data_IF_581313217461
#
_entry.id   IF_581313217461
#
_cell.length_a   1.000
_cell.length_b   1.000
_cell.length_c   1.000
_cell.angle_alpha   90.00
_cell.angle_beta   90.00
_cell.angle_gamma   90.00
#
_symmetry.space_group_name_H-M   'P 1'
#
loop_
_entity.id
_entity.type
_entity.pdbx_description
1 polymer ?
#
# COMPACT_ATOMS: atom_id res chain seq x y z
N UNK A 1 -57.08 -105.22 41.55
CA UNK A 1 -57.32 -104.35 40.28
C UNK A 1 -57.40 -103.15 40.47
N UNK A 2 -56.66 -101.93 40.31
CA UNK A 2 -56.13 -100.59 41.09
C UNK A 2 -55.45 -100.07 40.73
N UNK A 3 -54.21 -100.96 39.85
CA UNK A 3 -53.02 -100.51 39.49
C UNK A 3 -52.65 -100.04 37.88
N UNK A 4 -53.86 -99.60 37.26
CA UNK A 4 -53.62 -99.22 35.99
C UNK A 4 -53.99 -97.98 35.76
N UNK A 5 -54.93 -97.68 36.92
CA UNK A 5 -55.26 -95.81 36.31
C UNK A 5 -54.42 -94.57 36.86
N UNK A 6 -53.69 -94.27 37.05
CA UNK A 6 -52.06 -93.52 37.50
C UNK A 6 -50.98 -93.23 37.03
N UNK A 7 -51.10 -94.37 35.41
CA UNK A 7 -49.88 -94.12 34.84
C UNK A 7 -50.10 -93.00 33.73
N UNK A 8 -51.37 -93.11 33.01
CA UNK A 8 -51.78 -91.83 32.35
C UNK A 8 -51.80 -90.34 32.71
N UNK A 9 -51.54 -90.03 33.75
CA UNK A 9 -51.44 -88.65 33.86
C UNK A 9 -49.93 -88.31 33.56
N UNK A 10 -48.58 -89.02 34.11
CA UNK A 10 -47.58 -89.68 33.92
C UNK A 10 -46.81 -89.69 32.33
N UNK A 11 -47.65 -90.35 31.66
CA UNK A 11 -46.83 -90.60 30.31
C UNK A 11 -47.66 -88.97 29.51
N UNK A 12 -48.56 -88.07 29.88
CA UNK A 12 -48.47 -86.90 29.34
C UNK A 12 -48.24 -85.69 29.70
N UNK A 13 -46.99 -86.05 30.71
CA UNK A 13 -46.27 -85.02 30.89
C UNK A 13 -44.65 -85.15 30.46
N UNK A 14 -44.93 -85.99 29.99
CA UNK A 14 -43.84 -86.76 29.45
C UNK A 14 -43.29 -86.40 27.87
N UNK A 15 -44.78 -85.91 26.88
CA UNK A 15 -44.48 -85.77 25.65
C UNK A 15 -44.25 -84.41 24.96
N UNK A 16 -44.06 -83.20 26.38
CA UNK A 16 -44.31 -81.84 26.39
C UNK A 16 -42.27 -81.81 25.88
N UNK A 17 -41.50 -82.45 26.24
CA UNK A 17 -40.25 -81.80 26.33
C UNK A 17 -39.13 -82.52 25.11
N UNK A 18 -40.26 -83.16 23.88
CA UNK A 18 -39.53 -83.73 22.91
C UNK A 18 -39.82 -82.43 21.93
N UNK A 19 -40.03 -81.09 21.55
CA UNK A 19 -39.83 -80.45 20.62
C UNK A 19 -38.21 -80.09 20.54
N UNK A 20 -37.41 -80.73 20.01
CA UNK A 20 -35.91 -80.87 18.85
C UNK A 20 -36.41 -79.73 17.70
N UNK A 21 -35.90 -78.65 17.96
CA UNK A 21 -35.65 -77.51 17.07
C UNK A 21 -34.09 -78.15 16.27
N UNK A 22 -33.94 -78.59 15.32
CA UNK A 22 -32.35 -79.19 14.34
C UNK A 22 -31.79 -77.50 14.51
N UNK A 23 -30.65 -77.68 14.70
CA UNK A 23 -29.67 -76.65 14.38
C UNK A 23 -29.62 -75.89 12.73
N UNK A 24 -30.75 -75.46 12.28
CA UNK A 24 -30.54 -74.50 10.82
C UNK A 24 -29.23 -73.80 11.66
N UNK A 25 -28.32 -73.83 10.79
CA UNK A 25 -27.18 -73.37 10.32
C UNK A 25 -27.65 -71.74 10.10
N UNK A 26 -27.80 -70.89 11.53
CA UNK A 26 -27.70 -69.76 11.33
C UNK A 26 -26.54 -69.00 11.07
N UNK A 27 -26.36 -68.07 10.21
CA UNK A 27 -24.84 -67.38 9.64
C UNK A 27 -24.86 -66.90 11.14
N UNK A 28 -23.12 -67.64 11.19
CA UNK A 28 -22.16 -67.12 12.51
C UNK A 28 -22.16 -66.00 11.78
N UNK A 29 -23.25 -64.80 12.27
CA UNK A 29 -22.38 -63.17 12.34
C UNK A 29 -20.61 -63.26 12.76
N UNK A 30 -20.13 -63.24 11.97
CA UNK A 30 -18.67 -63.30 11.83
C UNK A 30 -18.93 -61.54 12.33
N UNK A 31 -18.45 -61.08 13.43
CA UNK A 31 -17.97 -59.79 13.48
C UNK A 31 -17.62 -59.25 12.50
N UNK A 32 -18.07 -57.90 11.59
CA UNK A 32 -16.76 -57.69 11.13
C UNK A 32 -15.71 -57.31 10.93
N UNK A 33 -14.66 -58.16 10.27
CA UNK A 33 -13.25 -57.93 11.01
C UNK A 33 -13.17 -56.53 11.08
N UNK A 34 -12.45 -56.23 12.03
CA UNK A 34 -11.77 -54.94 12.15
C UNK A 34 -11.04 -54.34 11.01
N UNK A 35 -10.41 -55.55 9.98
CA UNK A 35 -9.73 -54.89 9.13
C UNK A 35 -10.77 -54.43 7.92
N UNK A 36 -12.27 -55.07 7.58
CA UNK A 36 -13.05 -54.77 7.03
C UNK A 36 -13.69 -53.40 7.30
N UNK A 37 -13.83 -53.18 8.56
CA UNK A 37 -14.73 -51.82 9.14
C UNK A 37 -13.93 -50.76 8.83
N UNK A 38 -12.17 -50.90 9.44
CA UNK A 38 -11.66 -49.65 9.12
C UNK A 38 -11.72 -49.06 7.65
N UNK A 39 -11.44 -49.80 6.21
CA UNK A 39 -11.46 -49.90 5.09
C UNK A 39 -12.73 -49.50 4.79
N UNK A 40 -13.96 -49.59 5.30
CA UNK A 40 -15.12 -49.06 4.97
C UNK A 40 -15.11 -47.49 5.36
N UNK A 41 -14.78 -47.45 6.73
CA UNK A 41 -14.54 -45.77 7.56
C UNK A 41 -13.82 -45.14 6.31
N UNK A 42 -12.75 -45.46 6.03
CA UNK A 42 -11.71 -45.14 5.10
C UNK A 42 -12.50 -44.57 3.89
N UNK A 43 -12.51 -46.01 3.36
CA UNK A 43 -13.14 -45.72 1.99
C UNK A 43 -14.68 -44.13 1.83
N UNK A 44 -15.57 -44.32 3.02
CA UNK A 44 -16.64 -43.74 3.50
C UNK A 44 -16.00 -41.89 3.64
N UNK A 45 -15.30 -41.87 4.31
CA UNK A 45 -14.20 -40.58 4.87
C UNK A 45 -13.92 -40.15 3.29
N UNK A 46 -13.42 -41.11 2.31
CA UNK A 46 -12.58 -40.62 0.70
C UNK A 46 -13.68 -40.61 -0.02
N UNK A 47 -14.92 -40.32 0.14
CA UNK A 47 -15.97 -40.41 -0.79
C UNK A 47 -16.42 -38.86 -0.94
N UNK A 48 -17.11 -38.60 -2.02
CA UNK A 48 -17.31 -37.22 -2.19
C UNK A 48 -18.63 -36.57 -0.98
N UNK A 49 -19.19 -37.67 -0.28
CA UNK A 49 -19.97 -37.34 0.40
C UNK A 49 -19.92 -37.20 2.13
N UNK A 50 -18.72 -37.91 2.12
CA UNK A 50 -17.55 -37.80 3.58
C UNK A 50 -16.72 -36.82 3.56
N UNK A 51 -15.94 -36.20 2.50
CA UNK A 51 -15.49 -34.53 2.11
C UNK A 51 -16.35 -33.54 2.53
N UNK A 52 -17.64 -33.96 1.64
CA UNK A 52 -18.76 -33.09 2.10
C UNK A 52 -19.00 -32.43 3.67
N UNK A 53 -19.55 -33.98 4.30
CA UNK A 53 -20.05 -33.72 5.42
C UNK A 53 -19.11 -33.48 6.53
N UNK A 54 -17.17 -33.57 5.91
CA UNK A 54 -16.05 -32.67 6.50
C UNK A 54 -16.43 -31.24 6.32
N UNK A 55 -16.56 -30.84 5.16
CA UNK A 55 -17.03 -29.47 5.00
C UNK A 55 -17.59 -28.71 5.51
N UNK A 56 -19.05 -29.42 5.40
CA UNK A 56 -20.27 -28.63 6.26
C UNK A 56 -20.10 -28.42 7.45
N UNK A 57 -19.11 -29.57 8.76
CA UNK A 57 -18.23 -29.50 9.87
C UNK A 57 -17.67 -28.79 10.41
N UNK A 58 -16.67 -28.30 9.20
CA UNK A 58 -15.87 -26.97 9.28
C UNK A 58 -16.84 -25.80 8.81
N UNK A 59 -17.79 -25.48 8.54
CA UNK A 59 -18.73 -24.30 8.47
C UNK A 59 -19.28 -23.74 9.46
N UNK A 60 -19.62 -25.33 10.67
CA UNK A 60 -19.55 -24.99 12.00
C UNK A 60 -18.48 -24.18 13.05
N UNK A 61 -19.01 -22.84 13.83
CA UNK A 61 -18.01 -22.19 14.41
C UNK A 61 -17.47 -22.47 15.43
N UNK A 62 -18.51 -23.33 16.16
CA UNK A 62 -17.72 -24.13 17.31
C UNK A 62 -16.87 -25.09 17.04
N UNK A 63 -16.84 -26.16 16.09
CA UNK A 63 -16.09 -27.09 15.55
C UNK A 63 -14.90 -26.05 14.96
N UNK A 64 -14.77 -25.33 14.57
CA UNK A 64 -13.38 -24.63 13.87
C UNK A 64 -12.99 -24.14 14.91
N UNK A 65 -13.17 -23.30 15.89
CA UNK A 65 -12.38 -23.00 17.34
C UNK A 65 -11.20 -24.30 17.91
N UNK A 66 -11.87 -25.22 17.56
CA UNK A 66 -11.02 -26.74 18.39
C UNK A 66 -10.14 -27.20 17.06
N UNK A 67 -9.63 -26.93 16.02
CA UNK A 67 -9.01 -27.61 15.00
C UNK A 67 -7.56 -26.69 15.15
N UNK A 68 -6.55 -27.48 15.85
CA UNK A 68 -5.16 -27.05 15.70
C UNK A 68 -4.50 -27.40 14.38
N UNK A 69 -4.01 -26.33 13.93
CA UNK A 69 -3.21 -25.96 12.54
C UNK A 69 -1.83 -26.00 12.85
N UNK A 70 -0.64 -26.75 12.46
CA UNK A 70 0.38 -26.61 12.37
C UNK A 70 0.88 -24.65 12.24
N UNK A 71 1.76 -24.41 13.20
CA UNK A 71 2.01 -23.26 12.90
C UNK A 71 3.00 -23.06 11.93
N UNK A 72 3.48 -23.68 11.02
CA UNK A 72 4.99 -23.40 10.63
C UNK A 72 4.15 -23.58 9.44
N UNK A 73 3.66 -24.91 8.92
CA UNK A 73 2.92 -24.92 7.86
C UNK A 73 1.50 -23.87 7.81
N UNK A 74 1.11 -23.03 8.84
CA UNK A 74 -0.11 -22.07 8.83
C UNK A 74 0.76 -21.19 8.10
N UNK A 75 1.86 -20.51 8.63
CA UNK A 75 2.72 -19.49 8.59
C UNK A 75 3.70 -19.54 6.73
N UNK A 76 3.69 -21.02 7.02
CA UNK A 76 4.28 -20.78 5.23
C UNK A 76 3.24 -20.51 4.17
N UNK A 77 1.91 -20.89 4.12
CA UNK A 77 0.80 -20.92 3.45
C UNK A 77 0.35 -19.71 3.49
N UNK A 78 0.26 -18.98 4.77
CA UNK A 78 0.04 -17.65 4.39
C UNK A 78 1.01 -16.95 3.58
N UNK A 79 2.50 -17.18 4.12
CA UNK A 79 3.11 -16.10 3.20
C UNK A 79 3.25 -16.12 1.56
N UNK A 80 3.58 -17.48 1.50
CA UNK A 80 3.28 -17.90 -0.35
C UNK A 80 1.87 -17.52 -1.04
N UNK A 81 0.73 -17.58 0.16
CA UNK A 81 -1.01 -17.36 -0.46
C UNK A 81 -0.65 -15.51 -0.37
N UNK A 82 0.11 -15.01 0.27
CA UNK A 82 -0.07 -13.28 -0.07
C UNK A 82 1.14 -12.88 -0.88
N UNK A 83 2.22 -13.88 -1.49
CA UNK A 83 3.10 -13.16 -2.00
C UNK A 83 2.13 -13.57 -3.62
N UNK A 84 1.31 -14.27 -3.64
CA UNK A 84 0.55 -15.10 -5.02
C UNK A 84 0.24 -13.64 -5.81
N UNK A 85 0.07 -13.77 -6.93
CA UNK A 85 -0.62 -12.82 -8.33
C UNK A 85 -2.40 -12.76 -7.67
N UNK A 86 -2.37 -14.09 -7.41
CA UNK A 86 -4.34 -14.18 -6.93
C UNK A 86 -4.72 -13.31 -5.57
N UNK A 87 -3.91 -13.03 -4.48
CA UNK A 87 -4.15 -12.29 -3.69
C UNK A 87 -3.63 -10.96 -3.91
N UNK A 88 -3.05 -10.72 -5.01
CA UNK A 88 -2.42 -8.94 -5.37
C UNK A 88 -3.40 -8.62 -5.68
N UNK A 89 -4.17 -9.12 -6.60
CA UNK A 89 -5.68 -8.86 -7.38
C UNK A 89 -6.52 -8.64 -6.00
N UNK A 90 -6.85 -9.58 -5.22
CA UNK A 90 -7.75 -9.46 -4.18
C UNK A 90 -7.45 -7.81 -3.13
N UNK A 91 -6.04 -8.22 -3.14
CA UNK A 91 -5.68 -7.08 -2.07
C UNK A 91 -6.30 -5.67 -2.42
N UNK A 92 -5.36 -5.35 -3.89
CA UNK A 92 -6.16 -4.18 -4.51
C UNK A 92 -7.77 -3.91 -4.91
N UNK A 93 -8.69 -4.92 -4.88
CA UNK A 93 -9.67 -4.60 -5.16
C UNK A 93 -10.06 -4.43 -2.99
N UNK A 94 -10.16 -4.77 -2.71
CA UNK A 94 -10.02 -4.42 -1.11
C UNK A 94 -9.66 -3.53 -0.51
N UNK A 95 -8.67 -3.15 -1.26
CA UNK A 95 -8.14 -1.13 -0.67
C UNK A 95 -8.61 -0.17 -1.49
N UNK A 96 -9.50 -0.68 -2.56
CA UNK A 96 -10.41 0.17 -3.08
C UNK A 96 -11.27 0.47 -2.09
N UNK A 97 -12.18 -0.18 -0.97
CA UNK A 97 -12.86 0.13 -0.24
C UNK A 97 -12.51 0.97 1.03
N UNK A 98 -13.14 2.29 0.46
CA UNK A 98 -12.97 3.56 1.43
C UNK A 98 -12.32 3.01 3.30
N UNK A 99 -13.53 2.05 3.79
CA UNK A 99 -13.09 1.60 4.84
C UNK A 99 -11.89 0.68 5.33
N UNK A 100 -11.80 -0.39 4.97
CA UNK A 100 -10.69 -1.00 4.20
C UNK A 100 -9.37 -0.03 3.98
N UNK A 101 -9.78 0.58 3.51
CA UNK A 101 -8.04 1.36 3.14
C UNK A 101 -7.70 1.71 4.29
N UNK A 102 -9.29 2.71 4.67
CA UNK A 102 -9.11 3.77 6.01
C UNK A 102 -8.44 3.36 7.36
N UNK A 103 -9.06 1.72 7.65
CA UNK A 103 -8.04 1.14 8.34
C UNK A 103 -6.61 0.82 8.48
N UNK A 104 -6.24 0.37 7.14
CA UNK A 104 -4.90 0.02 7.02
C UNK A 104 -4.40 1.25 6.93
N UNK A 105 -4.19 2.46 6.36
CA UNK A 105 -3.70 3.29 6.46
C UNK A 105 -3.47 3.66 8.34
N UNK A 106 -4.60 3.75 8.86
CA UNK A 106 -4.35 4.00 10.69
C UNK A 106 -3.27 3.07 11.05
N UNK A 107 -3.65 1.40 10.84
CA UNK A 107 -2.86 0.31 11.33
C UNK A 107 -1.18 0.51 10.91
N UNK A 108 -1.42 1.17 9.50
CA UNK A 108 0.41 1.04 9.02
C UNK A 108 0.96 2.68 9.12
N UNK A 109 -0.03 3.37 9.87
CA UNK A 109 0.22 5.23 9.65
C UNK A 109 2.15 5.25 10.39
N UNK A 110 2.48 4.95 11.42
CA UNK A 110 3.52 4.94 12.25
C UNK A 110 4.60 4.29 11.25
N UNK A 111 4.51 3.54 11.00
CA UNK A 111 5.44 2.69 10.08
C UNK A 111 6.19 3.28 8.68
N UNK A 112 4.97 3.74 8.12
CA UNK A 112 4.23 4.60 7.04
C UNK A 112 5.14 5.79 7.01
N UNK A 113 5.12 6.37 8.46
CA UNK A 113 5.90 8.25 8.37
C UNK A 113 7.30 7.62 8.86
N UNK A 114 7.56 6.54 9.44
CA UNK A 114 9.01 6.57 9.98
C UNK A 114 9.78 6.04 8.58
N UNK A 115 9.38 5.00 7.88
CA UNK A 115 9.94 4.93 6.02
C UNK A 115 10.08 6.09 5.24
N UNK A 116 8.69 6.65 5.03
CA UNK A 116 8.94 8.10 4.46
C UNK A 116 10.18 8.87 5.00
N UNK A 117 10.21 8.79 6.28
CA UNK A 117 11.68 10.26 6.78
C UNK A 117 12.88 9.42 6.67
N UNK A 118 12.44 8.16 6.73
CA UNK A 118 14.28 7.51 6.29
C UNK A 118 14.45 7.94 5.37
N UNK A 119 13.51 7.77 3.96
CA UNK A 119 13.64 7.80 2.43
C UNK A 119 13.95 9.30 2.37
N UNK A 120 13.53 10.64 2.90
CA UNK A 120 13.87 11.63 2.64
C UNK A 120 15.58 11.72 3.20
N UNK A 121 16.37 11.33 4.00
CA UNK A 121 17.23 10.81 4.25
C UNK A 121 17.87 10.09 3.03
N UNK A 122 17.72 9.22 2.58
CA UNK A 122 18.07 8.71 0.99
C UNK A 122 18.69 9.19 0.06
N UNK A 123 20.05 8.76 -0.27
CA UNK A 123 20.12 10.07 -1.65
C UNK A 123 19.65 9.78 -2.73
N UNK A 124 19.35 8.44 -2.92
CA UNK A 124 18.29 8.24 -4.34
C UNK A 124 16.96 8.63 -4.51
N UNK A 125 16.31 8.84 -3.48
CA UNK A 125 15.01 9.55 -3.13
C UNK A 125 15.42 11.20 -2.82
N UNK A 126 16.10 11.71 -2.46
CA UNK A 126 16.52 13.24 -2.54
C UNK A 126 16.93 13.53 -3.45
N UNK A 127 17.50 12.81 -4.31
CA UNK A 127 17.62 12.88 -5.69
C UNK A 127 16.28 13.13 -6.91
N UNK A 128 15.55 12.38 -6.78
CA UNK A 128 14.29 12.48 -7.32
C UNK A 128 13.09 13.17 -6.45
N UNK A 129 13.71 13.73 -5.37
CA UNK A 129 13.00 15.16 -4.64
C UNK A 129 13.20 15.97 -5.54
N UNK A 130 14.70 16.18 -5.92
CA UNK A 130 15.58 17.43 -6.49
C UNK A 130 15.07 17.50 -7.99
N UNK A 131 14.83 16.61 -8.68
CA UNK A 131 14.32 16.44 -9.88
C UNK A 131 12.83 16.90 -9.89
N UNK A 132 12.07 16.96 -9.02
CA UNK A 132 10.95 17.46 -8.71
C UNK A 132 10.78 19.02 -8.49
N UNK A 133 11.57 19.22 -8.07
CA UNK A 133 12.13 20.84 -7.35
C UNK A 133 11.91 21.75 -8.97
N UNK A 134 13.03 20.84 -10.00
CA UNK A 134 13.42 21.26 -11.00
C UNK A 134 12.57 21.62 -12.02
N UNK A 135 11.04 21.11 -11.86
CA UNK A 135 9.89 21.29 -12.63
C UNK A 135 9.35 22.77 -12.90
N UNK A 136 9.07 23.23 -14.11
CA UNK A 136 8.84 24.72 -14.63
C UNK A 136 7.60 24.77 -13.75
N UNK A 137 6.78 24.55 -12.94
CA UNK A 137 5.33 25.05 -12.12
C UNK A 137 6.36 25.44 -11.11
N UNK A 138 6.68 24.20 -10.22
CA UNK A 138 7.72 25.06 -9.10
C UNK A 138 8.46 26.22 -9.05
N UNK A 139 9.46 25.89 -10.66
CA UNK A 139 10.47 27.04 -10.81
C UNK A 139 9.48 28.73 -10.90
N UNK A 140 7.82 28.59 -11.67
CA UNK A 140 7.36 29.77 -11.40
C UNK A 140 6.53 30.16 -10.30
N UNK A 141 6.72 29.04 -8.65
CA UNK A 141 6.40 29.39 -7.71
C UNK A 141 7.07 30.15 -7.23
N UNK A 142 8.76 29.69 -7.44
CA UNK A 142 9.85 30.43 -6.53
C UNK A 142 10.13 31.53 -7.43
N UNK A 143 10.10 32.18 -9.11
CA UNK A 143 9.86 33.27 -9.20
C UNK A 143 8.82 33.85 -8.76
N UNK A 144 7.92 33.98 -8.26
CA UNK A 144 6.73 34.62 -8.03
C UNK A 144 7.65 34.88 -5.91
N UNK A 145 7.58 33.62 -5.17
CA UNK A 145 8.13 34.27 -4.71
C UNK A 145 9.25 35.12 -4.20
N UNK A 146 10.37 35.24 -5.36
CA UNK A 146 11.22 36.47 -5.77
C UNK A 146 10.87 38.12 -5.43
N UNK A 147 9.84 37.40 -6.30
CA UNK A 147 8.41 39.19 -6.63
C UNK A 147 8.03 39.21 -5.30
N UNK A 148 8.06 38.62 -4.21
CA UNK A 148 7.05 39.05 -3.17
C UNK A 148 7.97 40.57 -2.17
N UNK A 149 6.84 40.80 -1.66
CA UNK A 149 7.37 42.51 -1.40
C UNK A 149 8.41 42.20 -0.15
N UNK A 150 8.37 40.71 0.76
CA UNK A 150 9.21 40.49 1.95
C UNK A 150 10.94 39.91 1.14
N UNK A 151 10.38 39.47 0.02
CA UNK A 151 11.93 39.15 -1.01
C UNK A 151 12.58 40.38 -1.52
N UNK A 152 12.00 41.09 -1.96
CA UNK A 152 12.07 42.77 -2.32
C UNK A 152 12.31 43.48 -0.78
N UNK A 153 12.71 43.29 -0.05
CA UNK A 153 12.77 44.33 1.23
C UNK A 153 14.47 43.95 1.31
N UNK A 154 14.47 42.61 1.45
CA UNK A 154 15.58 41.13 1.68
C UNK A 154 16.37 41.86 0.73
N UNK A 155 16.06 41.88 -0.68
CA UNK A 155 17.10 42.02 -1.62
C UNK A 155 17.42 43.57 -1.75
N UNK A 156 16.64 44.91 -1.28
CA UNK A 156 17.54 45.74 -1.20
C UNK A 156 18.18 46.48 -0.06
N UNK A 157 17.91 45.84 0.97
CA UNK A 157 18.81 45.47 2.58
C UNK A 157 19.85 45.42 1.59
N UNK A 158 20.33 43.84 1.30
CA UNK A 158 21.53 43.53 0.53
C UNK A 158 22.38 44.14 -0.61
N UNK A 159 20.91 45.11 -1.37
CA UNK A 159 22.13 45.91 -2.29
C UNK A 159 22.62 47.08 -1.25
N UNK A 160 22.09 47.32 -0.39
CA UNK A 160 22.21 48.51 0.36
C UNK A 160 23.56 48.20 1.28
N UNK A 161 23.66 47.14 1.79
CA UNK A 161 25.11 46.80 2.43
C UNK A 161 26.31 46.19 1.04
N UNK A 162 25.47 46.01 0.03
CA UNK A 162 26.75 45.84 -0.88
C UNK A 162 27.18 47.28 -0.99
N UNK A 163 26.41 48.16 -1.45
CA UNK A 163 26.64 49.50 -2.01
C UNK A 163 27.69 50.36 -0.58
N UNK A 164 27.62 49.95 0.51
CA UNK A 164 28.51 50.25 1.67
C UNK A 164 29.38 49.50 1.85
N UNK A 165 30.04 48.50 1.14
CA UNK A 165 31.13 48.14 0.73
C UNK A 165 32.23 48.30 0.00
N UNK A 166 33.69 49.01 0.76
CA UNK A 166 34.55 49.74 0.16
C UNK A 166 35.04 49.16 -1.46
N UNK A 167 35.22 48.32 -1.71
CA UNK A 167 34.99 47.66 -3.48
C UNK A 167 34.25 47.81 -4.23
N UNK A 168 32.74 47.71 -3.51
CA UNK A 168 31.39 48.09 -4.29
C UNK A 168 31.10 49.41 -4.79
N UNK A 169 31.78 50.45 -3.70
CA UNK A 169 31.29 52.05 -3.49
C UNK A 169 32.45 52.59 -4.97
N UNK A 170 34.24 51.80 -4.59
CA UNK A 170 34.91 52.17 -5.67
C UNK A 170 34.76 52.18 -6.73
N UNK A 171 34.06 50.70 -7.44
CA UNK A 171 33.00 50.67 -8.75
C UNK A 171 32.46 51.37 -8.83
N UNK A 172 31.51 51.82 -8.34
CA UNK A 172 29.90 52.39 -8.52
C UNK A 172 30.46 53.58 -8.34
N UNK A 173 31.13 54.32 -7.79
CA UNK A 173 31.58 55.35 -8.33
C UNK A 173 32.68 55.91 -9.12
N UNK A 174 33.49 54.60 -9.89
CA UNK A 174 34.10 54.66 -11.36
C UNK A 174 33.13 54.76 -12.53
N UNK A 175 32.19 53.86 -12.13
CA UNK A 175 31.02 54.42 -13.26
C UNK A 175 30.11 54.87 -13.36
N UNK A 176 29.65 56.04 -12.52
CA UNK A 176 29.43 57.04 -12.33
C UNK A 176 29.78 58.15 -12.70
N UNK A 177 31.31 58.36 -12.72
CA UNK A 177 32.36 59.10 -12.90
C UNK A 177 32.36 59.18 -14.55
N UNK A 178 32.47 57.59 -14.90
CA UNK A 178 32.23 57.67 -16.25
C UNK A 178 31.24 57.85 -17.11
N UNK A 179 29.79 57.58 -16.76
CA UNK A 179 28.31 57.74 -17.51
C UNK A 179 28.66 59.39 -17.38
N UNK A 180 28.64 60.29 -16.21
CA UNK A 180 29.23 61.81 -16.57
C UNK A 180 29.42 62.23 -17.64
N UNK A 181 31.32 61.61 -17.79
CA UNK A 181 32.16 62.11 -18.47
C UNK A 181 31.72 62.17 -19.97
N UNK A 182 31.15 61.01 -20.35
CA UNK A 182 30.21 60.70 -21.22
C UNK A 182 29.33 61.15 -21.72
N UNK A 183 28.57 61.46 -20.91
CA UNK A 183 27.49 62.85 -20.81
C UNK A 183 27.56 64.06 -21.45
N UNK A 184 28.53 64.59 -20.59
CA UNK A 184 29.14 65.85 -21.22
C UNK A 184 29.97 65.70 -22.13
N UNK A 185 30.86 65.30 -22.66
CA UNK A 185 31.21 64.40 -24.27
C UNK A 185 30.38 65.05 -25.51
N UNK A 186 28.87 63.89 -25.00
CA UNK A 186 27.87 63.99 -25.67
C UNK A 186 27.39 65.64 -25.63
N UNK A 187 27.04 66.09 -24.49
CA UNK A 187 26.78 67.37 -24.63
C UNK A 187 27.59 67.95 -25.39
N UNK A 188 29.15 68.28 -25.11
CA UNK A 188 30.12 69.24 -26.17
C UNK A 188 29.68 68.84 -27.37
N UNK A 189 29.24 67.74 -28.17
CA UNK A 189 29.33 67.27 -29.54
C UNK A 189 28.24 67.71 -30.00
N UNK A 190 26.47 67.73 -29.33
CA UNK A 190 25.50 68.44 -29.40
C UNK A 190 25.97 69.97 -29.27
N UNK A 191 26.39 70.66 -28.51
CA UNK A 191 26.67 72.20 -28.64
C UNK A 191 27.13 72.35 -29.86
N UNK A 192 28.59 72.18 -30.30
CA UNK A 192 29.41 72.39 -31.26
C UNK A 192 28.48 72.00 -32.91
N UNK A 193 27.72 71.17 -32.53
CA UNK A 193 26.59 70.55 -33.73
C UNK A 193 24.99 72.35 -34.07
N UNK A 194 24.77 72.60 -32.94
CA UNK A 194 23.54 74.05 -32.62
C UNK A 194 24.62 75.25 -33.42
N UNK A 195 25.31 75.57 -32.97
CA UNK A 195 26.14 76.87 -33.25
C UNK A 195 26.59 77.14 -34.75
N UNK A 196 26.48 76.54 -35.18
CA UNK A 196 26.69 76.93 -36.52
C UNK A 196 25.48 77.27 -37.98
N UNK A 197 24.37 77.76 -36.96
CA UNK A 197 23.39 78.39 -37.88
C UNK A 197 23.21 79.48 -37.07
N UNK A 198 23.91 80.41 -36.66
CA UNK A 198 23.43 81.91 -36.70
C UNK A 198 24.59 83.20 -36.99
N UNK A 199 25.15 82.82 -37.36
CA UNK A 199 26.22 83.72 -38.28
C UNK A 199 26.78 84.09 -39.69
N UNK A 200 25.50 83.99 -40.64
CA UNK A 200 25.50 84.44 -41.62
C UNK A 200 23.98 85.24 -42.45
N UNK A 201 23.86 86.22 -41.63
CA UNK A 201 22.63 87.36 -42.30
C UNK A 201 23.17 88.55 -42.15
N UNK A 202 24.12 89.47 -42.29
CA UNK A 202 24.20 90.98 -41.86
C UNK A 202 24.93 91.39 -42.73
N UNK A 203 25.47 91.23 -44.08
CA UNK A 203 26.02 92.63 -45.13
C UNK A 203 25.10 92.18 -46.50
N UNK A 204 24.69 93.11 -47.21
CA UNK A 204 24.56 93.39 -48.40
C UNK A 204 23.12 93.77 -48.56
N UNK A 205 22.10 94.36 -49.32
CA UNK A 205 23.25 95.57 -49.65
C UNK A 205 21.44 96.44 -50.02
N UNK A 206 22.09 98.03 -50.04
CA UNK A 206 20.96 99.03 -49.97
C UNK A 206 20.55 99.05 -51.35
N UNK A 207 19.75 99.79 -51.95
CA UNK A 207 19.01 100.28 -53.02
C UNK A 207 17.52 100.32 -52.99
#
# INVERSE_FOLDING_TARGET
MVHRLHVVPIVLLSLIVTVSCSPAKRPESESPDYGETKQMVMDVLQTQEGKKALVELLRDPEFRQDIIIDEKEMEQTISDTMLSPKMEKQLQKLLEKPKVASSFAKATQKEQKQLMKSLLKDPEYQKGLLDIMQDPEYSKHLKQLMKSREYRQQTMKTMEEALDNPVFREKFSKVVEEAVKKQEQEKKKKEKQGGQQQSSEGEDGGT
#
